data_IF_687101347052
#
_entry.id   IF_687101347052
#
_cell.length_a   1.000
_cell.length_b   1.000
_cell.length_c   1.000
_cell.angle_alpha   90.00
_cell.angle_beta   90.00
_cell.angle_gamma   90.00
#
_symmetry.space_group_name_H-M   'P 1'
#
loop_
_entity.id
_entity.type
_entity.pdbx_description
1 polymer ?
#
# COMPACT_ATOMS: atom_id res chain seq x y z
N UNK A 1 -21.46 6.72 7.81
CA UNK A 1 -20.84 6.14 7.51
C UNK A 1 -19.70 7.05 7.16
N UNK A 2 -18.30 6.24 7.50
CA UNK A 2 -17.17 6.44 7.12
C UNK A 2 -16.28 6.05 5.40
N UNK A 3 -16.21 6.84 5.24
CA UNK A 3 -15.36 5.86 3.56
C UNK A 3 -13.83 5.49 4.14
N UNK A 4 -13.45 4.28 3.89
CA UNK A 4 -12.41 3.50 4.15
C UNK A 4 -11.45 3.57 2.80
N UNK A 5 -10.22 3.96 2.29
CA UNK A 5 -9.63 3.17 1.75
C UNK A 5 -8.11 2.54 2.25
N UNK A 6 -7.61 1.11 1.35
CA UNK A 6 -6.73 0.60 1.87
C UNK A 6 -6.34 -0.64 0.47
N UNK A 7 -4.96 -0.43 0.34
CA UNK A 7 -4.63 -1.69 -0.82
C UNK A 7 -3.29 -2.77 0.05
N UNK A 8 -3.51 -4.06 -0.75
CA UNK A 8 -2.69 -4.69 -0.70
C UNK A 8 -1.45 -4.67 -2.26
N UNK A 9 -0.03 -4.54 -1.83
CA UNK A 9 0.39 -4.55 -3.03
C UNK A 9 0.92 -6.67 -3.49
N UNK A 10 0.54 -6.98 -4.92
CA UNK A 10 0.70 -8.02 -5.00
C UNK A 10 1.82 -8.73 -5.33
N UNK A 11 2.66 -8.77 -3.84
CA UNK A 11 4.35 -8.96 -3.81
C UNK A 11 4.17 -10.95 -3.52
N UNK A 12 4.70 -11.58 -4.24
CA UNK A 12 3.88 -12.77 -3.90
C UNK A 12 4.47 -13.60 -2.66
N UNK A 13 4.52 -13.21 -1.56
CA UNK A 13 4.83 -13.51 -0.25
C UNK A 13 3.74 -12.98 0.54
N UNK A 14 2.46 -13.69 0.71
CA UNK A 14 1.44 -13.39 1.49
C UNK A 14 1.61 -14.21 2.82
N UNK A 15 2.08 -13.69 3.66
CA UNK A 15 2.28 -14.31 5.01
C UNK A 15 0.97 -14.04 6.17
N UNK A 16 1.21 -14.67 7.58
CA UNK A 16 0.35 -14.50 8.30
C UNK A 16 0.27 -12.93 8.98
N UNK A 17 1.21 -12.39 9.05
CA UNK A 17 1.52 -11.50 9.40
C UNK A 17 0.66 -10.63 8.06
N UNK A 18 0.78 -9.99 6.64
CA UNK A 18 -0.07 -9.69 6.28
C UNK A 18 -1.59 -9.81 7.16
N UNK A 19 -1.93 -10.90 6.75
CA UNK A 19 -3.56 -11.36 7.33
C UNK A 19 -3.44 -10.59 8.85
N UNK A 20 -2.91 -10.81 9.85
CA UNK A 20 -3.15 -10.49 11.34
C UNK A 20 -3.02 -8.49 11.00
N UNK A 21 -2.15 -8.31 10.43
CA UNK A 21 -1.56 -6.95 10.11
C UNK A 21 -2.48 -5.95 9.52
N UNK A 22 -3.36 -6.24 8.16
CA UNK A 22 -4.05 -5.26 7.21
C UNK A 22 -5.19 -6.33 7.32
N UNK A 23 -5.30 -7.62 7.13
CA UNK A 23 -7.01 -8.14 6.25
C UNK A 23 -7.61 -8.14 7.06
N UNK A 24 -7.17 -8.79 8.34
CA UNK A 24 -8.58 -8.87 9.61
C UNK A 24 -9.09 -7.41 9.67
N UNK A 25 -8.61 -6.64 9.59
CA UNK A 25 -9.13 -5.07 9.54
C UNK A 25 -9.97 -4.63 8.68
N UNK A 26 -9.67 -5.15 7.68
CA UNK A 26 -10.62 -4.64 6.47
C UNK A 26 -11.58 -5.51 6.86
N UNK A 27 -11.90 -7.03 6.43
CA UNK A 27 -13.24 -7.64 7.53
C UNK A 27 -13.89 -7.02 8.64
N UNK A 28 -13.25 -6.29 9.44
CA UNK A 28 -13.74 -5.95 10.61
C UNK A 28 -14.54 -4.51 10.02
N UNK A 29 -14.17 -3.53 9.08
CA UNK A 29 -14.12 -2.54 8.65
C UNK A 29 -15.19 -2.50 8.25
N UNK A 30 -15.22 -3.25 7.36
CA UNK A 30 -16.63 -3.40 6.11
C UNK A 30 -17.74 -3.50 6.51
N UNK A 31 -18.12 -3.53 7.77
CA UNK A 31 -19.91 -3.80 8.72
C UNK A 31 -20.14 -2.58 8.83
N UNK A 32 -19.54 -1.55 9.13
CA UNK A 32 -19.43 -0.20 9.52
C UNK A 32 -19.16 0.66 8.55
N UNK A 33 -18.30 0.63 7.80
CA UNK A 33 -18.20 1.58 6.57
C UNK A 33 -18.24 1.62 5.23
N UNK A 34 -17.94 2.43 4.25
CA UNK A 34 -18.21 2.38 2.79
C UNK A 34 -16.59 2.09 2.74
N UNK A 35 -16.13 0.85 2.04
CA UNK A 35 -15.26 0.37 1.71
C UNK A 35 -14.33 0.03 0.67
N UNK A 36 -13.49 0.24 0.59
CA UNK A 36 -12.55 0.47 -0.92
C UNK A 36 -11.59 -0.47 -0.96
N UNK A 37 -10.80 -1.20 -1.46
CA UNK A 37 -9.76 -2.07 -1.44
C UNK A 37 -9.55 -2.35 -2.33
N UNK A 38 -8.07 -2.02 -2.60
CA UNK A 38 -7.52 -1.69 -4.22
C UNK A 38 -6.37 -2.86 -4.14
N UNK A 39 -5.89 -3.37 -4.70
CA UNK A 39 -4.78 -4.28 -5.72
C UNK A 39 -4.05 -3.62 -6.32
N UNK A 40 -2.99 -2.65 -5.47
CA UNK A 40 -1.97 -1.84 -5.42
C UNK A 40 -1.24 -2.36 -6.54
N UNK A 41 -1.10 -3.01 -7.46
CA UNK A 41 0.12 -3.36 -8.87
C UNK A 41 0.90 -2.21 -9.49
N UNK A 42 0.59 -1.43 -9.24
CA UNK A 42 1.39 0.13 -9.90
C UNK A 42 2.42 0.15 -8.98
N UNK A 43 1.93 -0.01 -7.76
CA UNK A 43 3.23 0.27 -6.76
C UNK A 43 3.91 -0.98 -6.66
N UNK A 44 3.65 -2.11 -7.32
CA UNK A 44 4.42 -2.87 -7.40
C UNK A 44 5.64 -2.75 -8.38
N UNK A 45 5.03 -2.39 -9.93
CA UNK A 45 6.25 -1.96 -10.60
C UNK A 45 7.18 -0.68 -10.28
N UNK A 46 7.08 -0.70 -8.84
CA UNK A 46 8.55 0.14 -8.29
C UNK A 46 9.64 -0.15 -8.30
N UNK A 47 9.87 -1.63 -8.21
CA UNK A 47 10.89 -2.40 -8.48
C UNK A 47 10.76 -3.37 -9.64
N UNK A 48 11.50 -4.15 -10.07
CA UNK A 48 11.80 -5.15 -11.58
C UNK A 48 10.50 -6.24 -10.68
N UNK A 49 9.55 -6.11 -11.92
CA UNK A 49 8.96 -7.46 -11.87
C UNK A 49 8.41 -8.29 -12.92
N UNK A 50 8.67 -9.90 -12.86
CA UNK A 50 8.27 -10.32 -13.95
C UNK A 50 6.52 -10.57 -14.58
N UNK A 51 6.53 -9.84 -15.43
CA UNK A 51 4.77 -9.78 -15.82
C UNK A 51 3.78 -11.03 -15.53
N UNK A 52 4.71 -12.31 -16.12
CA UNK A 52 3.54 -13.26 -15.65
C UNK A 52 3.46 -13.91 -14.50
N UNK A 53 4.18 -13.18 -13.22
CA UNK A 53 4.36 -13.53 -12.06
C UNK A 53 3.79 -12.31 -11.53
N UNK A 54 3.53 -11.71 -11.86
CA UNK A 54 2.98 -10.11 -10.92
C UNK A 54 1.49 -10.40 -11.10
N UNK A 55 1.19 -11.01 -12.99
CA UNK A 55 -0.39 -11.61 -13.18
C UNK A 55 -0.94 -12.28 -11.67
N UNK A 56 -0.23 -13.79 -11.67
CA UNK A 56 -0.77 -14.17 -10.76
C UNK A 56 -0.50 -13.90 -9.44
N UNK A 57 0.02 -13.13 -8.74
CA UNK A 57 0.12 -12.84 -7.83
C UNK A 57 -1.16 -11.35 -7.78
N UNK A 58 -1.89 -10.89 -8.72
CA UNK A 58 -2.71 -10.07 -8.72
C UNK A 58 -4.00 -10.96 -7.82
N UNK A 59 -4.13 -11.54 -9.06
CA UNK A 59 -5.00 -12.92 -8.93
C UNK A 59 -4.53 -13.32 -7.60
N UNK A 60 -4.19 -14.01 -7.09
CA UNK A 60 -3.83 -14.50 -5.38
C UNK A 60 -3.92 -13.56 -4.11
N UNK A 61 -3.74 -12.24 -4.40
CA UNK A 61 -4.21 -11.21 -3.54
C UNK A 61 -5.95 -11.10 -3.88
N UNK A 62 -6.29 -11.06 -5.02
CA UNK A 62 -8.36 -11.12 -5.42
C UNK A 62 -8.37 -12.66 -4.58
N UNK A 63 -8.30 -13.57 -4.52
CA UNK A 63 -8.50 -14.62 -4.41
C UNK A 63 -8.77 -14.72 -2.56
N UNK A 64 -6.89 -14.13 -2.20
CA UNK A 64 -7.23 -14.16 -0.65
C UNK A 64 -7.98 -13.18 -0.31
N UNK A 65 -8.49 -11.77 -0.50
CA UNK A 65 -9.46 -10.81 -0.16
C UNK A 65 -10.65 -11.58 0.33
N UNK A 66 -11.14 -12.41 -1.04
CA UNK A 66 -12.62 -13.38 -0.53
C UNK A 66 -12.43 -14.49 0.34
N UNK A 67 -11.16 -15.21 0.34
CA UNK A 67 -11.04 -15.86 1.23
C UNK A 67 -10.69 -15.97 2.75
N UNK A 68 -10.08 -14.34 2.78
CA UNK A 68 -10.58 -13.67 4.45
C UNK A 68 -12.34 -13.78 4.99
N UNK A 69 -12.72 -13.35 4.01
CA UNK A 69 -14.00 -12.75 4.64
C UNK A 69 -14.34 -11.10 4.10
N UNK A 70 -13.70 -10.93 2.73
CA UNK A 70 -14.00 -9.52 1.98
C UNK A 70 -14.97 -9.59 1.10
N UNK A 71 -16.37 -9.15 1.67
CA UNK A 71 -17.73 -9.31 0.45
C UNK A 71 -17.64 -8.36 -0.49
N UNK A 72 -18.09 -8.90 -1.56
CA UNK A 72 -17.79 -7.74 -3.07
C UNK A 72 -19.14 -7.14 -3.05
N UNK A 73 -20.75 -7.51 -2.07
CA UNK A 73 -22.03 -6.84 -1.85
C UNK A 73 -21.75 -5.72 -0.88
N UNK A 74 -20.55 -5.61 0.10
CA UNK A 74 -20.37 -4.67 1.35
C UNK A 74 -19.55 -3.72 0.70
N UNK A 75 -18.15 -4.31 0.35
CA UNK A 75 -17.02 -3.45 -0.29
C UNK A 75 -16.76 -3.81 -1.91
N UNK A 76 -15.86 -2.46 -2.42
CA UNK A 76 -15.30 -2.81 -3.72
C UNK A 76 -14.00 -3.01 -3.66
N UNK A 77 -13.93 -4.01 -4.52
CA UNK A 77 -12.54 -4.81 -5.01
C UNK A 77 -12.60 -4.88 -6.10
N UNK A 78 -11.24 -3.62 -6.37
CA UNK A 78 -10.61 -3.49 -7.60
C UNK A 78 -9.16 -3.52 -7.90
N UNK A 79 -8.43 -3.74 -9.01
CA UNK A 79 -7.38 -3.70 -8.94
C UNK A 79 -6.60 -2.64 -9.93
N UNK A 80 -5.10 -1.71 -9.09
CA UNK A 80 -5.41 -0.34 -9.44
C UNK A 80 -4.98 0.05 -10.85
N UNK A 81 -4.52 -0.58 -11.78
CA UNK A 81 -4.37 -0.27 -13.23
C UNK A 81 -5.61 -0.11 -14.11
N UNK A 82 -6.16 -0.56 -13.73
CA UNK A 82 -7.72 -0.98 -14.14
C UNK A 82 -8.62 0.48 -13.87
N UNK A 83 -8.17 1.27 -13.01
CA UNK A 83 -8.59 2.21 -13.18
C UNK A 83 -7.54 4.14 -13.03
N UNK A 84 -7.58 4.37 -14.78
CA UNK A 84 -6.63 5.29 -15.21
C UNK A 84 -6.39 6.07 -14.08
N UNK A 85 -7.19 6.85 -13.47
CA UNK A 85 -6.96 7.96 -13.01
C UNK A 85 -6.49 8.23 -11.75
N UNK A 86 -5.91 6.84 -10.99
CA UNK A 86 -4.66 6.64 -9.78
C UNK A 86 -3.18 6.94 -10.78
N UNK A 87 -3.10 6.64 -11.52
CA UNK A 87 -1.37 7.42 -12.53
C UNK A 87 -2.12 8.83 -13.15
N UNK A 88 -2.92 9.05 -13.13
CA UNK A 88 -3.41 10.33 -13.99
C UNK A 88 -3.33 11.05 -12.46
N UNK A 89 -4.07 10.97 -11.73
CA UNK A 89 -4.05 11.91 -10.26
C UNK A 89 -2.71 12.37 -9.67
N UNK A 90 -2.34 10.50 -9.70
CA UNK A 90 -0.49 10.57 -9.25
C UNK A 90 0.24 11.50 -9.60
N UNK A 91 0.43 11.98 -11.16
CA UNK A 91 1.38 12.59 -11.98
C UNK A 91 0.85 14.00 -11.27
N UNK A 92 -0.28 14.50 -11.27
CA UNK A 92 -0.67 16.02 -10.96
C UNK A 92 -0.34 16.18 -9.60
N UNK A 93 -0.13 15.46 -8.60
CA UNK A 93 -0.39 15.21 -7.47
C UNK A 93 1.27 15.21 -7.27
N UNK A 94 2.25 14.56 -7.81
CA UNK A 94 3.94 14.87 -8.56
C UNK A 94 4.22 16.31 -8.24
N UNK A 95 3.48 16.66 -9.19
CA UNK A 95 3.58 18.46 -10.23
C UNK A 95 3.45 19.09 -8.66
N UNK A 96 2.49 18.73 -7.64
CA UNK A 96 2.64 19.59 -6.77
C UNK A 96 3.13 18.99 -5.05
N UNK A 97 3.99 18.48 -5.40
CA UNK A 97 4.90 17.94 -4.83
C UNK A 97 6.00 18.71 -4.34
N UNK A 98 7.05 18.81 -3.54
CA UNK A 98 8.23 19.26 -3.57
C UNK A 98 9.20 18.42 -3.51
N UNK A 99 10.24 18.47 -4.00
CA UNK A 99 11.18 17.30 -4.12
C UNK A 99 12.04 16.77 -2.79
N UNK A 100 12.26 17.98 -2.01
CA UNK A 100 12.62 17.79 -0.65
C UNK A 100 12.07 16.83 0.30
N UNK A 101 10.85 17.17 0.10
CA UNK A 101 9.88 16.01 0.98
C UNK A 101 9.92 14.66 0.66
N UNK A 102 10.12 14.68 -0.74
CA UNK A 102 10.05 13.09 -1.28
C UNK A 102 11.25 12.55 -0.80
N UNK A 103 12.68 13.16 -1.28
CA UNK A 103 13.68 13.10 -0.94
C UNK A 103 14.17 12.46 0.84
N UNK A 104 12.97 12.95 1.50
CA UNK A 104 13.38 12.72 2.93
C UNK A 104 12.29 11.67 3.53
N UNK A 105 11.88 11.21 3.02
CA UNK A 105 10.70 9.80 3.25
C UNK A 105 11.69 8.85 3.54
N UNK A 106 11.58 8.45 4.70
CA UNK A 106 11.85 7.43 5.22
C UNK A 106 12.33 6.06 4.54
N UNK A 107 11.55 5.31 3.87
CA UNK A 107 11.03 4.54 2.84
C UNK A 107 11.96 5.00 1.66
N UNK A 108 11.87 6.08 1.34
CA UNK A 108 13.18 6.10 0.06
C UNK A 108 14.62 5.88 0.52
N UNK A 109 14.56 6.36 1.44
CA UNK A 109 16.28 6.67 2.08
C UNK A 109 16.54 4.99 2.94
N UNK A 110 15.65 4.73 2.90
CA UNK A 110 15.80 3.25 3.08
C UNK A 110 16.07 1.95 2.29
N UNK A 111 15.12 2.14 1.39
CA UNK A 111 15.89 1.16 0.04
C UNK A 111 15.82 1.67 -1.18
N UNK A 112 16.75 3.17 -0.86
CA UNK A 112 17.65 3.14 -1.90
C UNK A 112 19.11 3.36 -1.69
N UNK A 113 19.41 3.40 -0.37
CA UNK A 113 20.54 2.64 0.23
C UNK A 113 21.31 2.26 0.01
N UNK A 114 22.59 2.07 -0.68
CA UNK A 114 23.79 0.81 -1.41
C UNK A 114 23.36 0.80 -1.95
N UNK A 115 22.64 1.49 -3.22
CA UNK A 115 22.10 1.19 -4.58
C UNK A 115 23.04 2.05 -5.91
N UNK A 116 23.32 1.37 -6.81
CA UNK A 116 24.16 2.53 -7.67
C UNK A 116 23.17 2.84 -8.40
N UNK A 117 21.86 2.84 -9.00
CA UNK A 117 20.79 2.96 -9.40
C UNK A 117 19.38 2.79 -8.99
N UNK A 118 18.92 3.89 -8.64
CA UNK A 118 17.19 3.94 -8.55
C UNK A 118 16.24 4.44 -9.13
N UNK A 119 15.00 3.72 -9.43
CA UNK A 119 14.20 3.97 -10.39
C UNK A 119 13.77 5.15 -9.93
N UNK A 120 12.98 5.91 -10.81
CA UNK A 120 12.30 7.28 -10.26
C UNK A 120 11.11 6.67 -9.41
N UNK A 121 10.45 5.85 -10.00
CA UNK A 121 9.07 5.83 -8.95
C UNK A 121 9.21 5.18 -7.48
N UNK A 122 10.37 5.20 -7.38
CA UNK A 122 10.77 4.53 -5.77
C UNK A 122 10.84 5.88 -5.24
N UNK A 123 11.13 6.85 -5.70
CA UNK A 123 10.84 8.36 -5.38
C UNK A 123 9.47 8.89 -5.44
N UNK A 124 8.73 9.25 -6.23
CA UNK A 124 7.62 9.55 -6.28
C UNK A 124 6.23 8.20 -6.01
N UNK A 125 6.21 6.95 -5.69
CA UNK A 125 5.38 6.62 -5.36
C UNK A 125 4.46 6.92 -4.30
N UNK A 126 5.01 7.73 -3.36
CA UNK A 126 4.20 8.66 -2.09
C UNK A 126 3.00 9.20 -2.73
N UNK A 127 3.59 10.24 -3.57
CA UNK A 127 2.49 10.99 -4.44
C UNK A 127 0.96 9.98 -5.23
N UNK A 128 1.83 8.71 -5.96
CA UNK A 128 1.00 7.69 -6.03
C UNK A 128 -0.40 7.24 -5.22
N UNK A 129 0.61 6.62 -3.73
CA UNK A 129 -0.53 6.34 -3.12
C UNK A 129 -0.80 7.98 -2.37
N UNK A 130 -0.69 8.89 -2.81
CA UNK A 130 -2.03 10.25 -1.92
C UNK A 130 -2.98 10.26 -3.36
N UNK A 131 -2.67 9.75 -4.34
CA UNK A 131 -3.64 9.90 -5.71
C UNK A 131 -4.33 8.73 -5.29
N UNK A 132 -4.00 7.67 -4.97
CA UNK A 132 -4.85 6.59 -4.05
C UNK A 132 -6.40 6.54 -3.31
N UNK A 133 -5.36 7.49 -2.39
CA UNK A 133 -7.19 7.64 -1.43
C UNK A 133 -7.19 9.18 -1.57
N UNK A 134 -6.91 10.20 -2.07
CA UNK A 134 -7.24 11.31 -2.68
C UNK A 134 -8.62 11.56 -3.86
N UNK A 135 -8.85 10.17 -4.66
CA UNK A 135 -9.20 10.07 -5.76
C UNK A 135 -10.37 9.66 -5.40
N UNK A 136 -10.78 9.16 -4.35
CA UNK A 136 -12.39 8.43 -3.51
C UNK A 136 -12.79 8.95 -2.21
N UNK A 137 -12.72 10.82 -1.91
CA UNK A 137 -13.10 11.13 -1.00
C UNK A 137 -12.77 10.38 0.74
N UNK A 138 -11.52 10.02 0.18
CA UNK A 138 -11.67 9.31 1.91
C UNK A 138 -11.07 9.93 3.29
N UNK A 139 -12.07 9.20 3.78
CA UNK A 139 -11.98 9.86 5.59
C UNK A 139 -10.87 9.33 5.95
N UNK A 140 -10.99 7.88 6.00
CA UNK A 140 -9.96 7.14 6.90
C UNK A 140 -8.90 5.76 6.08
N UNK A 141 -7.97 5.80 6.60
CA UNK A 141 -6.73 5.03 6.07
C UNK A 141 -6.10 4.39 6.99
N UNK A 142 -6.66 2.81 6.89
CA UNK A 142 -5.84 2.23 7.81
C UNK A 142 -4.99 1.40 7.46
N UNK A 143 -3.49 1.92 8.28
CA UNK A 143 -2.26 1.38 7.85
C UNK A 143 -1.29 1.20 8.89
N UNK A 144 0.07 0.64 8.78
CA UNK A 144 0.92 0.31 10.05
C UNK A 144 1.44 1.50 10.48
N UNK A 145 2.02 1.35 11.24
CA UNK A 145 2.76 2.57 11.79
C UNK A 145 4.18 3.11 10.59
N UNK A 146 4.95 2.51 9.79
CA UNK A 146 5.80 2.73 8.86
C UNK A 146 5.41 3.52 7.84
N UNK A 147 3.70 3.54 7.64
CA UNK A 147 2.71 4.26 6.70
C UNK A 147 2.75 6.07 6.69
N UNK A 148 3.07 6.26 8.59
CA UNK A 148 2.80 7.63 8.73
C UNK A 148 3.07 8.41 8.07
N UNK A 149 4.00 8.91 7.51
CA UNK A 149 4.72 9.87 7.01
C UNK A 149 4.28 9.85 5.30
N UNK A 150 3.38 8.83 4.95
CA UNK A 150 2.87 9.04 4.04
C UNK A 150 1.71 9.23 3.84
N UNK A 151 0.90 8.84 4.88
CA UNK A 151 -0.57 9.73 5.50
C UNK A 151 0.04 11.18 5.60
N UNK A 152 0.89 11.83 6.59
CA UNK A 152 1.26 13.11 6.71
C UNK A 152 1.51 13.70 5.40
N UNK A 153 2.34 13.66 4.64
CA UNK A 153 2.52 13.86 3.03
C UNK A 153 1.03 13.98 2.30
N UNK A 154 0.33 12.36 2.24
CA UNK A 154 -1.37 12.90 1.63
C UNK A 154 -1.94 14.05 2.32
N UNK A 155 -2.14 13.78 3.06
CA UNK A 155 -2.68 15.52 4.21
C UNK A 155 -2.20 16.85 3.52
N UNK A 156 -1.23 16.55 3.67
CA UNK A 156 0.00 18.36 3.23
C UNK A 156 -0.22 18.45 1.72
N UNK A 157 -0.51 17.06 0.87
CA UNK A 157 -0.90 17.64 -0.63
C UNK A 157 -2.23 18.00 -0.77
N UNK A 158 -3.42 17.28 0.24
CA UNK A 158 -4.80 17.37 0.02
C UNK A 158 -4.79 19.22 0.32
N UNK A 159 -4.39 19.35 1.31
CA UNK A 159 -4.33 20.81 2.30
C UNK A 159 -4.26 22.18 1.36
N UNK A 160 -2.94 21.48 -0.04
CA UNK A 160 -2.07 22.62 -0.44
C UNK A 160 -2.80 22.71 -1.35
N UNK A 161 -3.23 21.67 -2.23
CA UNK A 161 -4.43 21.56 -3.48
C UNK A 161 -5.44 22.58 -3.04
N UNK A 162 -6.23 22.17 -2.02
CA UNK A 162 -7.50 22.85 -1.38
C UNK A 162 -7.10 24.42 -1.35
N UNK A 163 -5.82 25.16 -1.10
CA UNK A 163 -5.41 25.93 -0.82
C UNK A 163 -5.78 26.81 -2.42
N UNK A 164 -4.85 26.12 -2.99
CA UNK A 164 -4.65 27.05 -4.56
C UNK A 164 -6.24 26.72 -5.07
N UNK A 165 -6.69 25.75 -5.25
CA UNK A 165 -7.89 25.30 -6.08
C UNK A 165 -9.21 25.57 -5.65
N UNK A 166 -9.34 25.68 -4.11
CA UNK A 166 -10.64 25.81 -3.38
C UNK A 166 -10.69 24.13 -3.23
N UNK A 167 -11.81 24.28 -2.45
CA UNK A 167 -12.19 22.68 -2.04
C UNK A 167 -12.46 21.51 -2.39
N UNK A 168 -11.16 20.81 -3.21
CA UNK A 168 -10.72 19.75 -4.08
C UNK A 168 -11.27 18.50 -3.23
N UNK A 169 -10.31 18.16 -2.01
CA UNK A 169 -9.91 16.99 -1.77
C UNK A 169 -10.61 16.84 -0.16
N UNK A 170 -10.95 16.01 0.26
CA UNK A 170 -11.42 15.31 1.90
C UNK A 170 -9.66 15.31 2.24
N UNK A 171 -9.56 15.55 3.51
CA UNK A 171 -8.27 15.51 3.95
C UNK A 171 -8.34 14.29 5.26
N UNK A 172 -7.33 13.42 4.60
CA UNK A 172 -7.64 12.24 5.53
C UNK A 172 -7.72 11.74 6.61
N UNK A 173 -7.42 11.47 7.59
CA UNK A 173 -6.91 10.54 8.46
C UNK A 173 -6.40 9.15 8.61
N UNK A 174 -5.56 9.27 9.55
CA UNK A 174 -4.75 7.44 9.53
C UNK A 174 -5.32 6.96 10.86
N UNK A 175 -5.49 5.30 10.49
CA UNK A 175 -5.79 5.06 11.26
C UNK A 175 -5.08 4.04 11.59
N UNK A 176 -4.09 3.90 12.51
CA UNK A 176 -2.61 3.33 13.28
C UNK A 176 -3.21 2.58 14.06
N UNK A 177 -2.67 1.00 13.65
CA UNK A 177 -2.81 -0.18 14.31
C UNK A 177 -1.90 0.16 16.14
N UNK A 178 -2.17 -0.37 16.88
CA UNK A 178 -1.73 -0.34 18.01
C UNK A 178 -0.91 -1.30 18.21
N UNK A 179 0.71 -1.19 18.92
CA UNK A 179 1.50 -2.01 19.22
C UNK A 179 1.22 -3.53 19.52
N UNK A 180 1.69 -4.30 19.03
CA UNK A 180 0.81 -6.15 18.81
C UNK A 180 0.88 -7.05 17.98
N UNK A 181 0.88 -6.41 16.71
CA UNK A 181 1.55 -7.07 15.40
C UNK A 181 2.25 -6.94 14.94
N UNK A 182 3.80 -7.14 15.75
CA UNK A 182 4.72 -7.47 15.18
C UNK A 182 5.16 -8.59 15.24
N UNK A 183 4.56 -9.66 14.48
CA UNK A 183 4.76 -10.71 14.41
C UNK A 183 6.36 -10.96 13.78
N UNK A 184 6.85 -11.75 14.43
CA UNK A 184 8.56 -12.54 14.38
C UNK A 184 8.33 -13.33 13.93
N UNK A 185 9.52 -13.62 12.74
CA UNK A 185 9.66 -15.24 12.72
C UNK A 185 9.92 -16.12 13.25
N UNK A 186 9.56 -17.13 13.60
CA UNK A 186 10.12 -18.06 14.42
C UNK A 186 11.52 -18.25 14.74
N UNK A 187 12.24 -18.73 13.30
CA UNK A 187 13.51 -19.00 13.03
C UNK A 187 14.70 -18.23 12.91
N UNK A 188 14.36 -16.77 13.36
CA UNK A 188 15.27 -15.91 13.63
C UNK A 188 15.09 -14.56 14.31
N UNK A 189 15.40 -15.01 15.62
CA UNK A 189 15.12 -14.07 16.93
C UNK A 189 16.03 -12.31 16.24
N UNK A 190 14.74 -12.17 15.67
CA UNK A 190 14.93 -10.33 15.99
C UNK A 190 14.80 -10.10 13.96
N UNK A 191 14.35 -11.04 12.99
CA UNK A 191 14.00 -10.76 11.79
C UNK A 191 12.39 -10.15 11.65
N UNK A 192 11.71 -9.51 11.18
CA UNK A 192 10.67 -9.32 10.77
C UNK A 192 10.00 -10.31 10.10
N UNK A 193 9.24 -10.58 10.09
CA UNK A 193 7.85 -11.85 9.05
C UNK A 193 8.40 -11.38 7.95
N UNK A 194 9.15 -10.62 7.88
CA UNK A 194 9.11 -10.02 5.86
C UNK A 194 9.73 -11.21 5.15
N UNK A 195 8.81 -11.88 4.46
CA UNK A 195 9.00 -12.69 3.46
C UNK A 195 10.69 -13.09 2.81
N UNK A 196 11.17 -13.77 3.28
CA UNK A 196 12.04 -14.86 2.56
C UNK A 196 12.11 -16.48 3.12
N UNK A 197 11.00 -16.80 2.88
CA UNK A 197 10.90 -18.55 2.77
C UNK A 197 11.87 -18.70 1.70
N UNK A 198 13.36 -19.17 2.60
CA UNK A 198 14.54 -19.76 1.57
C UNK A 198 13.75 -20.94 1.14
N UNK A 199 13.54 -22.00 0.39
CA UNK A 199 13.14 -23.22 0.20
C UNK A 199 14.53 -24.11 0.59
N UNK A 200 14.12 -25.32 1.56
CA UNK A 200 15.10 -26.02 1.88
C UNK A 200 16.09 -26.45 0.47
N UNK A 201 17.63 -26.82 1.12
CA UNK A 201 18.59 -27.07 0.61
C UNK A 201 17.74 -28.48 -0.20
N UNK A 202 17.99 -28.15 -1.35
CA UNK A 202 18.09 -30.09 -2.43
C UNK A 202 19.24 -30.72 -1.65
N UNK A 203 18.47 -31.82 -1.26
CA UNK A 203 19.97 -33.12 -0.85
C UNK A 203 20.16 -33.50 -2.43
N UNK A 204 21.78 -32.83 -1.91
CA UNK A 204 22.29 -33.83 -3.35
C UNK A 204 22.47 -35.34 -3.65
N UNK A 205 21.74 -35.99 -4.84
CA UNK A 205 21.57 -37.25 -5.11
C UNK A 205 22.57 -37.95 -4.97
N UNK A 206 22.67 -39.05 -3.96
CA UNK A 206 23.08 -39.85 -4.63
C UNK A 206 23.23 -40.81 -5.62
#
# INVERSE_FOLDING_TARGET
MKRVFSGVQPTGNIHLGNYLGALKQFVELQEDNECIYCIVDEHAITVPQDPKELKKHILDVAALYLAVGLDPKKSIIFVQSQVSGHAELGWILTCCANTGELFRMTQFKAKSQGKESVGAGLLTYPTLMAADILLYDTDVVPVGNDQKQHIELTRDLAIRVNHHYGKTFVVPDGRFMKEGARIMALDDQGAQAAGRWRSPPRKAGA
#
